data_IF_326468857949
#
_entry.id   IF_326468857949
#
_cell.length_a   1.000
_cell.length_b   1.000
_cell.length_c   1.000
_cell.angle_alpha   90.00
_cell.angle_beta   90.00
_cell.angle_gamma   90.00
#
_symmetry.space_group_name_H-M   'P 1'
#
loop_
_entity.id
_entity.type
_entity.pdbx_description
1 polymer ?
#
# COMPACT_ATOMS: atom_id res chain seq x y z
N UNK A 1 -35.06 -17.69 -31.54
CA UNK A 1 -34.25 -17.77 -31.91
C UNK A 1 -33.50 -16.03 -32.14
N UNK A 2 -34.02 -15.32 -31.23
CA UNK A 2 -32.96 -14.06 -31.16
C UNK A 2 -32.39 -13.95 -30.07
N UNK A 3 -32.51 -14.84 -29.21
CA UNK A 3 -31.79 -14.22 -27.62
C UNK A 3 -30.29 -15.21 -27.56
N UNK A 4 -30.34 -16.43 -28.29
CA UNK A 4 -29.06 -16.90 -28.20
C UNK A 4 -28.23 -16.21 -28.94
N UNK A 5 -27.80 -14.88 -29.79
CA UNK A 5 -27.10 -14.15 -30.21
C UNK A 5 -26.70 -13.47 -29.26
N UNK A 6 -27.16 -12.70 -28.35
CA UNK A 6 -27.11 -12.21 -27.12
C UNK A 6 -26.54 -13.13 -25.71
N UNK A 7 -26.75 -14.07 -26.15
CA UNK A 7 -25.40 -14.90 -25.27
C UNK A 7 -24.00 -15.18 -25.56
N UNK A 8 -23.60 -14.85 -27.16
CA UNK A 8 -22.79 -14.86 -27.74
C UNK A 8 -21.67 -13.50 -27.32
N UNK A 9 -22.30 -12.51 -27.11
CA UNK A 9 -21.63 -11.03 -26.23
C UNK A 9 -21.37 -11.24 -25.33
N UNK A 10 -22.67 -12.13 -24.02
CA UNK A 10 -22.68 -11.60 -22.68
C UNK A 10 -21.88 -12.82 -22.03
N UNK A 11 -21.40 -13.76 -22.73
CA UNK A 11 -20.53 -14.97 -22.22
C UNK A 11 -19.19 -14.05 -22.04
N UNK A 12 -18.11 -13.35 -23.39
CA UNK A 12 -17.16 -13.23 -23.18
C UNK A 12 -17.43 -11.79 -22.52
N UNK A 13 -18.10 -11.29 -22.24
CA UNK A 13 -18.33 -9.95 -21.22
C UNK A 13 -18.33 -10.46 -19.99
N UNK A 14 -18.93 -11.42 -19.23
CA UNK A 14 -18.99 -11.96 -18.35
C UNK A 14 -17.55 -12.53 -17.85
N UNK A 15 -16.60 -13.55 -18.35
CA UNK A 15 -15.27 -13.65 -18.73
C UNK A 15 -14.77 -12.82 -18.55
N UNK A 16 -14.71 -11.33 -19.10
CA UNK A 16 -13.12 -11.00 -19.37
C UNK A 16 -13.83 -9.68 -17.90
N UNK A 17 -15.14 -9.69 -17.16
CA UNK A 17 -15.19 -9.04 -16.16
C UNK A 17 -14.78 -10.09 -14.82
N UNK A 18 -15.17 -11.19 -15.07
CA UNK A 18 -14.53 -11.94 -14.51
C UNK A 18 -13.28 -12.39 -13.71
N UNK A 19 -12.07 -11.69 -15.34
CA UNK A 19 -10.91 -11.65 -15.16
C UNK A 19 -10.52 -10.25 -14.46
N UNK A 20 -10.87 -9.16 -14.36
CA UNK A 20 -10.76 -7.93 -14.36
C UNK A 20 -10.83 -7.96 -12.73
N UNK A 21 -11.73 -8.69 -12.25
CA UNK A 21 -11.60 -8.87 -10.56
C UNK A 21 -10.67 -9.68 -10.08
N UNK A 22 -10.51 -10.65 -10.28
CA UNK A 22 -9.49 -11.82 -10.40
C UNK A 22 -8.14 -10.71 -10.27
N UNK A 23 -7.80 -10.26 -11.42
CA UNK A 23 -6.57 -9.70 -11.66
C UNK A 23 -6.56 -8.56 -10.26
N UNK A 24 -7.48 -7.94 -10.28
CA UNK A 24 -6.91 -7.26 -9.17
C UNK A 24 -7.03 -7.44 -7.71
N UNK A 25 -7.48 -8.84 -7.75
CA UNK A 25 -7.45 -9.08 -5.97
C UNK A 25 -6.04 -10.17 -6.14
N UNK A 26 -5.39 -10.43 -7.17
CA UNK A 26 -4.16 -11.08 -7.56
C UNK A 26 -3.01 -10.73 -7.21
N UNK A 27 -3.08 -9.43 -7.08
CA UNK A 27 -1.90 -8.13 -6.84
C UNK A 27 -1.23 -8.42 -6.01
N UNK A 28 0.16 -8.24 -6.03
CA UNK A 28 1.36 -8.23 -4.47
C UNK A 28 0.70 -7.30 -3.81
N UNK A 29 0.82 -7.94 -2.50
CA UNK A 29 0.34 -7.30 -1.56
C UNK A 29 1.85 -7.07 -0.25
N UNK A 30 2.30 -6.37 0.58
CA UNK A 30 3.05 -7.09 1.38
C UNK A 30 2.85 -8.09 2.25
N UNK A 31 1.65 -8.44 2.44
CA UNK A 31 1.30 -9.46 3.23
C UNK A 31 1.99 -10.60 2.56
N UNK A 32 2.22 -10.61 1.45
CA UNK A 32 2.85 -11.77 0.53
C UNK A 32 4.09 -11.96 0.72
N UNK A 33 5.10 -10.76 1.67
CA UNK A 33 6.34 -10.52 1.48
C UNK A 33 6.60 -11.16 2.93
N UNK A 34 7.78 -12.26 3.00
CA UNK A 34 8.40 -12.53 4.46
C UNK A 34 8.95 -11.46 5.07
N UNK A 35 8.26 -11.38 6.57
CA UNK A 35 8.08 -10.35 6.83
C UNK A 35 7.13 -10.13 8.02
N UNK A 36 6.09 -10.61 7.76
CA UNK A 36 4.37 -10.80 8.59
C UNK A 36 4.20 -9.42 8.44
N UNK A 37 4.43 -8.68 7.52
CA UNK A 37 4.11 -7.21 7.25
C UNK A 37 2.26 -7.39 7.25
N UNK A 38 1.79 -5.66 7.96
CA UNK A 38 0.60 -5.30 7.92
C UNK A 38 0.23 -4.18 7.97
N UNK A 39 -0.23 -3.29 7.02
CA UNK A 39 -0.80 -1.96 6.90
C UNK A 39 -1.29 -1.58 8.24
N UNK A 40 -1.05 -0.57 9.19
CA UNK A 40 -1.92 -0.45 10.54
C UNK A 40 -3.02 1.23 10.09
N UNK A 41 -1.65 2.13 9.84
CA UNK A 41 -2.40 3.10 9.74
C UNK A 41 -2.15 4.11 8.06
N UNK A 42 -2.76 4.97 7.98
CA UNK A 42 -2.60 5.23 6.44
C UNK A 42 -2.92 7.07 6.74
N UNK A 43 -2.17 8.16 6.31
CA UNK A 43 -2.65 9.11 6.07
C UNK A 43 -1.67 9.67 4.76
N UNK A 44 -2.38 10.77 3.98
CA UNK A 44 -2.28 11.48 2.99
C UNK A 44 -2.46 13.17 2.70
N UNK A 45 -1.84 13.78 1.84
CA UNK A 45 -2.41 15.22 1.82
C UNK A 45 -3.42 15.03 0.64
N UNK A 46 -4.57 16.21 1.10
CA UNK A 46 -5.54 16.33 0.17
C UNK A 46 -4.95 16.91 -1.42
N UNK A 47 -5.25 16.77 -2.43
CA UNK A 47 -5.18 16.55 -3.76
C UNK A 47 -5.26 17.80 -4.41
N UNK A 48 -4.26 19.33 -3.87
CA UNK A 48 -5.01 20.55 -3.90
C UNK A 48 -3.61 21.99 -4.86
N UNK A 49 -2.89 20.78 -6.00
CA UNK A 49 -1.52 21.35 -6.94
C UNK A 49 -0.06 21.26 -6.44
N UNK A 50 0.19 20.00 -5.59
CA UNK A 50 1.26 19.73 -4.80
C UNK A 50 1.72 18.41 -5.40
N UNK A 51 3.23 17.71 -5.08
CA UNK A 51 3.07 15.92 -5.17
C UNK A 51 2.07 15.24 -4.50
N UNK A 52 1.66 14.47 -4.37
CA UNK A 52 1.23 13.72 -3.10
C UNK A 52 2.28 13.27 -2.16
N UNK A 53 1.88 13.53 -0.63
CA UNK A 53 2.38 12.99 0.18
C UNK A 53 1.79 11.75 1.14
N UNK A 54 2.31 10.63 1.05
CA UNK A 54 1.80 9.56 2.02
C UNK A 54 2.50 9.25 3.06
N UNK A 55 1.74 9.12 4.23
CA UNK A 55 2.52 8.20 5.31
C UNK A 55 1.75 6.98 5.60
N UNK A 56 2.78 5.81 5.66
CA UNK A 56 2.29 4.45 6.37
C UNK A 56 2.70 4.37 7.73
N UNK A 57 2.27 3.47 8.65
CA UNK A 57 2.36 2.93 9.54
C UNK A 57 2.41 1.28 8.96
N UNK A 58 3.22 0.79 9.18
CA UNK A 58 3.36 -0.99 9.21
C UNK A 58 3.77 -1.80 10.01
N UNK A 59 3.16 -3.07 10.36
CA UNK A 59 3.70 -3.82 11.95
C UNK A 59 4.53 -4.81 11.10
N UNK A 60 5.92 -5.29 11.55
CA UNK A 60 6.41 -6.14 11.15
C UNK A 60 6.32 -7.60 12.40
N UNK A 61 6.68 -9.08 12.15
CA UNK A 61 6.03 -9.80 12.66
C UNK A 61 7.64 -10.50 12.90
N UNK A 62 8.12 -10.80 11.86
CA UNK A 62 9.31 -11.27 11.32
C UNK A 62 10.77 -10.39 10.88
N UNK A 63 11.19 -9.50 11.82
CA UNK A 63 11.88 -8.63 11.70
C UNK A 63 13.63 -9.27 10.91
N UNK A 64 14.08 -10.52 11.38
CA UNK A 64 14.76 -10.42 10.65
C UNK A 64 15.14 -11.20 9.46
N UNK A 65 14.11 -11.66 8.52
CA UNK A 65 14.25 -12.16 7.71
C UNK A 65 12.71 -11.15 6.64
N UNK A 66 12.55 -10.20 7.41
CA UNK A 66 11.58 -9.20 6.76
C UNK A 66 12.47 -8.28 5.50
N UNK A 67 11.70 -8.22 4.51
CA UNK A 67 12.02 -7.77 2.96
C UNK A 67 11.24 -6.07 3.32
N UNK A 68 12.28 -5.72 3.66
CA UNK A 68 11.42 -4.00 4.20
C UNK A 68 12.00 -3.23 2.91
N UNK A 69 13.03 -3.14 2.07
CA UNK A 69 12.55 -3.05 0.95
C UNK A 69 11.97 -3.14 -0.41
N UNK A 70 11.55 -4.54 -0.59
CA UNK A 70 10.62 -5.14 -1.37
C UNK A 70 9.02 -4.79 -1.22
N UNK A 71 8.70 -4.62 0.60
CA UNK A 71 7.39 -4.21 0.96
C UNK A 71 7.43 -2.51 0.51
N UNK A 72 8.65 -1.56 0.61
CA UNK A 72 8.58 -0.47 0.38
C UNK A 72 7.99 0.08 -1.35
N UNK A 73 8.85 -0.97 -2.07
CA UNK A 73 8.48 -0.85 -3.64
C UNK A 73 7.33 -1.33 -4.01
N UNK A 74 6.39 -1.81 -3.22
CA UNK A 74 4.91 -2.16 -3.31
C UNK A 74 4.12 -1.30 -3.30
N UNK A 75 4.65 -0.16 -2.34
CA UNK A 75 3.53 1.56 -2.26
C UNK A 75 3.35 2.17 -3.51
N UNK A 76 2.44 2.67 -3.55
CA UNK A 76 2.33 4.02 -4.95
C UNK A 76 3.22 5.02 -4.32
N UNK A 77 4.01 5.17 -5.86
CA UNK A 77 4.71 6.58 -5.89
C UNK A 77 5.01 6.80 -7.56
N UNK A 78 3.49 6.65 -8.04
CA UNK A 78 3.30 6.92 -9.58
C UNK A 78 3.39 7.99 -10.22
N UNK A 79 2.97 9.22 -9.10
CA UNK A 79 2.51 10.65 -9.50
C UNK A 79 3.99 11.40 -9.24
N UNK A 80 4.13 12.82 -10.26
CA UNK A 80 5.20 12.88 -10.11
C UNK A 80 5.54 13.66 -8.68
N UNK A 81 6.79 13.98 -8.28
CA UNK A 81 6.93 14.57 -7.09
C UNK A 81 6.30 14.31 -5.74
N UNK A 82 5.65 13.05 -5.58
CA UNK A 82 4.88 12.19 -5.14
C UNK A 82 6.13 11.41 -3.67
N UNK A 83 5.92 11.74 -2.70
CA UNK A 83 6.43 10.73 -1.24
C UNK A 83 5.71 10.54 -1.00
N UNK A 84 6.66 8.66 -0.72
CA UNK A 84 5.80 7.58 0.20
C UNK A 84 6.70 7.56 1.34
N UNK A 85 6.32 7.55 2.68
CA UNK A 85 7.42 7.81 3.62
C UNK A 85 6.69 6.23 4.42
N UNK A 86 7.51 5.13 4.76
CA UNK A 86 6.93 4.13 5.70
C UNK A 86 7.45 4.02 6.72
N UNK A 87 6.81 4.05 7.80
CA UNK A 87 6.80 3.50 8.80
C UNK A 87 7.29 1.96 9.35
N UNK A 88 7.89 1.09 9.84
CA UNK A 88 8.07 -0.24 10.37
C UNK A 88 8.04 0.16 11.97
N UNK A 89 7.18 -0.68 12.85
CA UNK A 89 7.05 -1.03 13.95
C UNK A 89 6.86 -2.63 14.18
N UNK A 90 7.63 -2.61 15.52
CA UNK A 90 7.55 -4.21 16.02
C UNK A 90 5.61 -4.56 16.00
N UNK A 91 5.59 -5.56 15.64
CA UNK A 91 4.14 -5.76 15.70
C UNK A 91 3.67 -6.50 17.48
N UNK A 92 4.65 -7.40 18.06
CA UNK A 92 4.58 -7.17 19.62
C UNK A 92 5.05 -5.87 20.58
N UNK A 93 5.18 -4.86 19.96
CA UNK A 93 5.16 -3.35 20.55
C UNK A 93 4.30 -2.60 20.33
N UNK A 94 3.97 -1.63 21.32
CA UNK A 94 2.70 0.06 20.83
C UNK A 94 3.34 0.06 19.14
N UNK A 95 2.48 0.21 18.27
CA UNK A 95 2.00 0.86 17.41
C UNK A 95 1.22 1.92 17.19
N UNK A 96 1.41 2.99 16.00
CA UNK A 96 0.23 4.48 15.98
C UNK A 96 -0.88 3.40 15.24
N UNK A 97 -1.90 3.72 15.55
CA UNK A 97 -2.95 3.51 14.61
C UNK A 97 -3.71 4.83 14.00
N UNK A 98 -3.13 5.48 14.07
CA UNK A 98 -3.60 7.00 13.50
C UNK A 98 -2.03 7.70 13.25
N UNK A 99 -2.37 8.37 11.88
CA UNK A 99 -0.78 9.50 11.62
C UNK A 99 -1.53 10.57 11.14
N UNK A 100 -0.61 11.68 11.30
CA UNK A 100 -0.63 13.28 10.57
C UNK A 100 0.39 13.47 9.84
N UNK A 101 -0.17 14.72 9.04
CA UNK A 101 0.59 14.64 7.85
C UNK A 101 2.47 15.74 8.46
N UNK A 102 2.04 16.43 9.26
CA UNK A 102 2.99 17.08 9.66
C UNK A 102 4.26 16.51 10.51
N UNK A 103 5.40 16.36 10.78
CA UNK A 103 6.45 15.72 11.53
C UNK A 103 6.33 16.40 12.74
N UNK A 104 6.22 14.99 13.72
CA UNK A 104 7.08 13.69 13.18
C UNK A 104 6.00 12.48 12.63
N UNK A 105 4.42 12.69 12.49
CA UNK A 105 3.73 11.94 11.26
C UNK A 105 2.75 10.95 12.74
N UNK A 106 3.61 10.52 13.85
CA UNK A 106 2.68 9.75 14.88
C UNK A 106 3.54 10.31 16.32
N UNK A 107 2.92 9.85 17.31
CA UNK A 107 3.66 9.99 18.83
C UNK A 107 5.11 9.45 18.97
N UNK A 108 6.14 10.03 19.17
CA UNK A 108 7.37 9.46 19.20
C UNK A 108 7.63 9.32 20.63
N UNK A 109 7.42 9.52 21.88
CA UNK A 109 7.27 9.44 22.95
C UNK A 109 6.66 7.92 23.33
N UNK A 110 5.87 7.61 22.77
CA UNK A 110 5.17 6.59 22.49
C UNK A 110 5.24 5.10 21.71
N UNK A 111 5.56 5.92 20.79
CA UNK A 111 5.86 4.42 19.71
C UNK A 111 7.07 4.84 19.28
N UNK A 112 8.20 3.91 18.59
CA UNK A 112 9.19 3.86 18.27
C UNK A 112 9.46 3.33 17.05
N UNK A 113 9.87 3.81 15.91
CA UNK A 113 9.82 2.73 14.68
C UNK A 113 11.08 1.70 14.57
N UNK A 114 10.98 0.91 14.20
CA UNK A 114 12.20 -0.07 14.01
C UNK A 114 13.15 0.13 12.66
N UNK A 115 12.23 0.64 11.71
CA UNK A 115 12.77 1.21 10.16
C UNK A 115 11.96 2.00 9.87
N UNK A 116 12.80 2.90 8.83
CA UNK A 116 12.00 4.21 7.95
C UNK A 116 12.54 4.10 7.14
N UNK A 117 11.98 3.72 5.73
CA UNK A 117 12.05 3.52 4.32
C UNK A 117 10.98 4.73 3.46
N UNK A 118 11.39 5.78 2.56
CA UNK A 118 10.88 6.47 1.58
C UNK A 118 10.79 6.08 0.43
N UNK A 119 9.99 6.44 -0.63
CA UNK A 119 9.98 6.21 -1.98
C UNK A 119 9.89 7.54 -2.49
N UNK A 120 10.30 7.75 -3.56
CA UNK A 120 10.09 9.55 -4.19
C UNK A 120 9.72 8.87 -5.71
N UNK A 121 8.16 9.40 -6.31
CA UNK A 121 8.20 9.14 -7.58
C UNK A 121 8.74 10.67 -8.47
N UNK A 122 9.74 9.77 -8.99
CA UNK A 122 10.32 11.00 -10.52
C UNK A 122 9.97 10.40 -11.40
N UNK A 123 10.07 11.54 -12.30
CA UNK A 123 9.58 11.28 -13.98
C UNK A 123 10.66 10.65 -14.55
N UNK A 124 10.42 9.55 -14.70
CA UNK A 124 11.20 9.24 -16.10
C UNK A 124 11.59 9.90 -17.37
#
# INVERSE_FOLDING_TARGET
>A
MKNKKIWWFAIPLILFLGYLIYDSYSQPSIEDLPGDFKEVAFVRNENNKGGIIRIYAVTVGYQMNAAYDQAADLFPVNDYGSTTKIYFFDKNKPFPTALQLEDPHYDTAKYEAINILRRTGTSK
#
